data_IF_637557056555
#
_entry.id   IF_637557056555
#
_cell.length_a   1.000
_cell.length_b   1.000
_cell.length_c   1.000
_cell.angle_alpha   90.00
_cell.angle_beta   90.00
_cell.angle_gamma   90.00
#
_symmetry.space_group_name_H-M   'P 1'
#
loop_
_entity.id
_entity.type
_entity.pdbx_description
1 polymer ?
#
# COMPACT_ATOMS: atom_id res chain seq x y z
N UNK A 1 1.73 1.48 14.12
CA UNK A 1 1.36 2.83 14.07
C UNK A 1 2.71 3.08 12.81
N UNK A 2 1.95 4.70 12.20
CA UNK A 2 3.22 4.46 11.16
C UNK A 2 4.53 4.69 11.27
N UNK A 3 5.12 4.95 12.50
CA UNK A 3 6.26 4.88 12.67
C UNK A 3 7.36 3.53 12.69
N UNK A 4 6.09 2.44 12.90
CA UNK A 4 6.87 1.53 12.84
C UNK A 4 6.67 0.25 11.49
N UNK A 5 5.56 0.74 10.82
CA UNK A 5 5.32 0.48 9.17
C UNK A 5 6.73 0.85 8.43
N UNK A 6 6.94 2.66 8.82
CA UNK A 6 8.32 2.88 8.14
C UNK A 6 9.97 2.21 8.62
N UNK A 7 9.66 1.97 9.49
CA UNK A 7 10.75 0.87 9.91
C UNK A 7 10.91 -0.70 9.73
N UNK A 8 9.84 -0.71 9.50
CA UNK A 8 9.47 -2.23 8.79
C UNK A 8 9.92 -2.00 7.05
N UNK A 9 9.11 -1.30 6.25
CA UNK A 9 9.39 -1.01 5.35
C UNK A 9 10.68 -0.49 4.93
N UNK A 10 11.46 0.40 5.65
CA UNK A 10 13.26 0.42 5.68
C UNK A 10 13.81 -0.54 5.78
N UNK A 11 13.77 -1.45 6.40
CA UNK A 11 14.48 -2.82 6.55
C UNK A 11 14.50 -3.51 5.79
N UNK A 12 12.99 -3.68 4.84
CA UNK A 12 12.97 -4.65 3.65
C UNK A 12 13.78 -4.37 2.74
N UNK A 13 13.68 -2.84 2.61
CA UNK A 13 14.40 -2.10 1.44
C UNK A 13 15.76 -1.96 1.66
N UNK A 14 16.32 -2.85 2.70
CA UNK A 14 17.54 -2.77 3.09
C UNK A 14 18.43 -1.37 3.36
N UNK A 15 17.18 -0.13 3.65
CA UNK A 15 18.35 1.13 4.08
C UNK A 15 18.37 1.08 5.53
N UNK A 16 19.73 1.97 5.76
CA UNK A 16 19.93 2.30 6.51
C UNK A 16 18.99 4.00 6.90
N UNK A 17 19.03 3.89 8.41
CA UNK A 17 18.59 5.42 8.73
C UNK A 17 19.10 6.97 7.87
N UNK A 18 20.73 6.93 8.08
CA UNK A 18 20.97 7.47 6.88
C UNK A 18 20.94 7.45 5.50
N UNK A 19 20.92 6.54 5.30
CA UNK A 19 20.21 6.70 3.51
C UNK A 19 18.81 7.02 3.32
N UNK A 20 18.38 6.71 4.15
CA UNK A 20 16.99 7.57 4.01
C UNK A 20 16.75 8.78 4.25
N UNK A 21 17.35 9.65 5.28
CA UNK A 21 17.52 10.91 5.14
C UNK A 21 18.53 11.43 4.05
N UNK A 22 19.28 10.84 3.98
CA UNK A 22 20.44 11.33 2.27
C UNK A 22 18.84 11.72 0.93
N UNK A 23 18.24 10.25 0.92
CA UNK A 23 17.49 10.29 -0.26
C UNK A 23 16.19 11.40 -0.32
N UNK A 24 15.96 11.66 1.27
CA UNK A 24 14.90 13.03 1.76
C UNK A 24 14.84 14.47 1.82
N UNK A 25 16.72 14.44 1.62
CA UNK A 25 17.47 15.51 1.66
C UNK A 25 16.98 16.10 3.45
N UNK A 26 17.19 15.23 4.14
CA UNK A 26 16.68 15.67 5.97
C UNK A 26 18.01 15.64 6.74
N UNK A 27 18.01 16.10 7.68
CA UNK A 27 18.98 15.56 8.55
C UNK A 27 18.23 13.82 9.15
N UNK A 28 19.80 13.22 9.90
CA UNK A 28 19.30 11.59 10.19
C UNK A 28 18.76 12.06 11.17
N UNK A 29 18.48 12.76 12.82
CA UNK A 29 17.76 13.52 13.59
C UNK A 29 16.13 13.17 13.30
N UNK A 30 15.95 13.85 11.54
CA UNK A 30 14.60 14.00 11.23
C UNK A 30 14.15 12.83 10.98
N UNK A 31 14.95 11.64 10.49
CA UNK A 31 14.06 10.29 10.58
C UNK A 31 14.00 9.66 11.55
N UNK A 32 15.09 9.56 12.91
CA UNK A 32 14.41 9.17 13.70
C UNK A 32 13.30 9.70 14.40
N UNK A 33 12.93 11.21 14.47
CA UNK A 33 11.84 11.33 14.90
C UNK A 33 10.22 10.68 14.06
N UNK A 34 10.66 11.01 13.28
CA UNK A 34 9.28 10.14 12.07
C UNK A 34 8.91 8.92 12.53
N UNK A 35 10.59 7.74 13.02
CA UNK A 35 10.39 6.69 13.24
C UNK A 35 9.71 6.08 14.76
N UNK A 36 10.56 7.01 15.71
CA UNK A 36 10.10 7.05 16.78
C UNK A 36 8.66 7.43 17.21
N UNK A 37 7.88 8.45 16.19
CA UNK A 37 6.58 9.24 16.70
C UNK A 37 6.64 10.12 17.12
N UNK A 38 7.73 10.80 17.33
CA UNK A 38 8.19 12.09 18.07
C UNK A 38 7.54 13.11 17.39
N UNK A 39 7.69 13.55 16.08
CA UNK A 39 6.00 14.01 14.88
C UNK A 39 5.11 13.73 14.68
N UNK A 40 4.07 13.51 15.44
CA UNK A 40 3.07 13.67 15.63
C UNK A 40 2.32 14.07 14.32
N UNK A 41 2.25 15.06 14.31
CA UNK A 41 1.86 15.22 12.78
C UNK A 41 2.70 15.85 11.45
N UNK A 42 2.99 14.45 10.90
CA UNK A 42 4.19 14.87 9.71
C UNK A 42 3.12 15.06 8.35
N UNK A 43 4.26 16.28 7.64
CA UNK A 43 3.21 16.95 6.69
C UNK A 43 2.76 15.55 5.62
N UNK A 44 1.81 15.67 5.25
CA UNK A 44 1.60 14.46 3.91
C UNK A 44 1.99 14.60 2.46
N UNK A 45 2.99 15.72 2.01
CA UNK A 45 3.71 16.02 1.15
C UNK A 45 5.40 14.98 1.80
N UNK A 46 5.50 14.96 3.04
CA UNK A 46 6.76 14.11 3.40
C UNK A 46 6.43 12.90 3.59
N UNK A 47 4.99 12.09 3.86
CA UNK A 47 4.37 11.01 4.12
C UNK A 47 4.44 10.50 2.37
N UNK A 48 4.05 11.12 1.53
CA UNK A 48 4.47 10.25 0.36
C UNK A 48 5.80 10.72 -0.44
N UNK A 49 6.49 11.41 -0.06
CA UNK A 49 8.11 10.96 -0.73
C UNK A 49 8.33 9.88 0.65
N UNK A 50 8.87 9.91 1.49
CA UNK A 50 8.83 8.41 2.06
C UNK A 50 8.44 7.72 1.45
N UNK A 51 6.80 7.14 1.37
CA UNK A 51 5.90 6.41 0.51
C UNK A 51 7.21 5.44 -0.92
N UNK A 52 7.57 6.83 -1.57
CA UNK A 52 7.79 6.42 -2.81
C UNK A 52 9.33 5.81 -2.17
N UNK A 53 10.49 6.60 -1.59
CA UNK A 53 11.63 6.23 -1.12
C UNK A 53 11.81 4.40 -0.73
N UNK A 54 10.38 4.39 -0.27
CA UNK A 54 10.25 2.81 0.72
C UNK A 54 9.52 1.94 -0.70
N UNK A 55 9.39 2.34 -1.35
CA UNK A 55 8.40 1.85 -2.91
C UNK A 55 7.54 1.13 -1.75
N UNK A 56 6.74 1.64 -1.26
CA UNK A 56 5.00 1.61 -0.85
C UNK A 56 3.97 2.53 -0.78
N UNK A 57 3.05 2.53 -0.76
CA UNK A 57 1.67 3.72 -0.41
C UNK A 57 1.74 4.23 0.98
N UNK A 58 1.22 5.77 0.72
CA UNK A 58 1.30 6.49 1.80
C UNK A 58 -0.07 5.80 2.68
N UNK A 59 -1.01 5.51 1.88
CA UNK A 59 -2.19 4.68 2.40
C UNK A 59 -1.74 3.24 3.16
N UNK A 60 -0.44 2.58 3.27
CA UNK A 60 -0.12 1.80 3.66
C UNK A 60 0.82 2.11 5.06
N UNK A 61 1.46 2.86 4.78
CA UNK A 61 2.25 4.02 5.78
C UNK A 61 1.43 4.33 7.29
N UNK A 62 0.34 5.00 6.29
CA UNK A 62 -0.65 5.42 7.37
C UNK A 62 -1.81 4.70 8.18
N UNK A 63 -2.57 3.48 7.73
CA UNK A 63 -3.50 2.49 7.67
C UNK A 63 -3.12 1.09 7.77
N UNK A 64 -1.70 0.61 7.37
CA UNK A 64 -1.58 -0.43 6.88
C UNK A 64 -2.11 -1.12 5.86
N UNK A 65 -3.38 -0.31 5.15
CA UNK A 65 -3.80 -1.00 3.61
C UNK A 65 -2.70 -1.14 2.63
N UNK A 66 -2.56 -2.36 2.63
CA UNK A 66 -2.17 -2.68 1.25
C UNK A 66 -2.70 -2.16 0.06
N UNK A 67 -2.03 -1.30 -0.71
CA UNK A 67 -2.69 -0.89 -2.06
C UNK A 67 -2.57 -2.35 -2.99
N UNK A 68 -4.11 -2.68 -3.25
CA UNK A 68 -4.26 -3.67 -3.84
C UNK A 68 -3.81 -3.89 -5.17
N UNK A 69 -2.55 -4.30 -5.46
CA UNK A 69 -1.88 -4.02 -6.66
C UNK A 69 -2.47 -5.03 -7.43
N UNK A 70 -2.73 -6.15 -7.18
CA UNK A 70 -3.19 -7.21 -7.43
C UNK A 70 -4.94 -6.83 -7.79
N UNK A 71 -5.98 -6.09 -7.29
CA UNK A 71 -6.76 -5.89 -7.25
C UNK A 71 -7.52 -5.34 -8.10
N UNK A 72 -6.85 -4.39 -8.78
CA UNK A 72 -7.34 -3.66 -9.82
C UNK A 72 -6.58 -4.24 -11.18
N UNK A 73 -6.13 -5.07 -11.27
CA UNK A 73 -5.42 -5.95 -12.50
C UNK A 73 -6.74 -7.20 -12.21
N UNK A 74 -6.96 -7.77 -11.31
CA UNK A 74 -7.84 -9.04 -11.31
C UNK A 74 -9.33 -8.90 -11.80
N UNK A 75 -9.52 -7.69 -11.08
CA UNK A 75 -11.27 -7.11 -10.87
C UNK A 75 -11.19 -6.85 -12.98
N UNK A 76 -10.53 -5.89 -13.16
CA UNK A 76 -9.85 -5.63 -14.78
C UNK A 76 -10.14 -7.14 -15.88
N UNK A 77 -9.36 -8.13 -15.18
CA UNK A 77 -9.30 -9.22 -15.95
C UNK A 77 -11.02 -10.35 -15.79
N UNK A 78 -11.70 -10.31 -14.39
CA UNK A 78 -12.63 -10.44 -14.27
C UNK A 78 -13.66 -9.67 -15.19
N UNK A 79 -13.64 -8.68 -15.32
CA UNK A 79 -14.32 -7.57 -16.23
C UNK A 79 -14.23 -7.94 -17.55
N UNK A 80 -12.99 -7.90 -17.99
CA UNK A 80 -12.91 -8.43 -19.29
C UNK A 80 -13.08 -9.97 -19.65
N UNK A 81 -13.48 -11.02 -19.05
CA UNK A 81 -13.93 -12.27 -19.43
C UNK A 81 -15.39 -12.35 -19.22
N UNK A 82 -16.07 -11.72 -18.13
CA UNK A 82 -17.47 -11.80 -18.43
C UNK A 82 -18.09 -11.24 -19.51
N UNK A 83 -17.37 -10.23 -20.36
CA UNK A 83 -18.24 -9.73 -21.46
C UNK A 83 -18.02 -10.81 -22.66
N UNK A 84 -17.04 -11.55 -22.26
CA UNK A 84 -16.78 -13.04 -23.36
C UNK A 84 -18.08 -13.97 -23.43
N UNK A 85 -18.73 -13.84 -22.60
CA UNK A 85 -19.75 -14.64 -21.64
C UNK A 85 -21.39 -14.44 -22.00
N UNK A 86 -21.92 -15.41 -22.41
CA UNK A 86 -23.69 -15.30 -22.89
C UNK A 86 -24.22 -14.80 -21.48
N UNK A 87 -25.59 -14.50 -21.37
CA UNK A 87 -26.31 -14.45 -20.16
C UNK A 87 -26.45 -15.50 -19.15
N UNK A 88 -26.55 -16.51 -19.74
CA UNK A 88 -26.70 -17.74 -19.23
C UNK A 88 -25.35 -17.91 -18.22
N UNK A 89 -24.36 -17.64 -19.09
CA UNK A 89 -22.88 -18.25 -18.48
C UNK A 89 -22.40 -17.01 -17.30
N UNK A 90 -23.10 -16.05 -17.43
CA UNK A 90 -22.73 -14.84 -16.76
C UNK A 90 -23.67 -15.50 -15.11
N UNK A 91 -24.97 -15.69 -15.42
CA UNK A 91 -25.71 -15.86 -14.05
C UNK A 91 -25.19 -17.40 -13.43
N UNK A 92 -24.64 -17.79 -14.18
CA UNK A 92 -24.18 -19.07 -13.36
C UNK A 92 -22.29 -18.88 -12.46
N UNK A 93 -21.65 -17.71 -13.38
CA UNK A 93 -21.01 -17.14 -12.57
C UNK A 93 -21.24 -16.24 -11.51
N UNK A 94 -22.12 -15.57 -11.42
CA UNK A 94 -22.76 -14.77 -10.66
C UNK A 94 -23.13 -15.59 -9.24
N UNK A 95 -24.12 -17.09 -9.73
CA UNK A 95 -24.40 -17.53 -8.58
C UNK A 95 -23.73 -17.96 -7.82
N UNK A 96 -21.89 -18.92 -8.49
CA UNK A 96 -21.02 -19.24 -8.09
C UNK A 96 -20.34 -18.23 -6.82
N UNK A 97 -20.40 -17.31 -7.43
CA UNK A 97 -19.66 -15.76 -6.38
C UNK A 97 -20.63 -15.97 -5.52
N UNK A 98 -22.02 -15.99 -5.41
CA UNK A 98 -22.66 -15.68 -4.47
C UNK A 98 -22.61 -16.62 -3.07
N UNK A 99 -22.58 -17.69 -3.51
CA UNK A 99 -22.31 -19.13 -3.12
C UNK A 99 -20.87 -19.04 -2.25
N UNK A 100 -19.64 -19.17 -2.88
CA UNK A 100 -18.90 -18.64 -2.01
C UNK A 100 -18.65 -17.27 -0.81
N UNK A 101 -19.13 -16.78 -1.08
CA UNK A 101 -19.39 -15.70 -0.19
C UNK A 101 -20.18 -15.54 0.83
N UNK A 102 -21.08 -16.74 1.08
CA UNK A 102 -22.17 -17.19 2.00
C UNK A 102 -23.26 -16.01 1.79
N UNK A 103 -23.46 -15.47 1.08
CA UNK A 103 -24.80 -14.51 0.96
C UNK A 103 -25.69 -15.46 0.13
#
# INVERSE_FOLDING_TARGET
MIASRMIEKRLERGLSVPELARRLGVAKTTVYRYESGAIEKMPVERLIEIAGILDTSPAYLMFGLEEADDTESSVKECFMLSRRLNETERKKVEQYLRRLLKE
#
